data_IF_601907376469
#
_entry.id   IF_601907376469
#
_cell.length_a   1.000
_cell.length_b   1.000
_cell.length_c   1.000
_cell.angle_alpha   90.00
_cell.angle_beta   90.00
_cell.angle_gamma   90.00
#
_symmetry.space_group_name_H-M   'P 1'
#
loop_
_entity.id
_entity.type
_entity.pdbx_description
1 polymer ?
#
# COMPACT_ATOMS: atom_id res chain seq x y z
N UNK A 1 21.51 -25.17 -3.51
CA UNK A 1 20.48 -25.63 -3.31
C UNK A 1 19.56 -24.22 -2.42
N UNK A 2 20.50 -23.68 -1.70
CA UNK A 2 19.99 -22.17 -1.26
C UNK A 2 20.21 -21.07 -1.69
N UNK A 3 20.58 -20.47 -3.03
CA UNK A 3 20.26 -19.86 -4.25
C UNK A 3 19.23 -20.12 -4.80
N UNK A 4 18.49 -20.81 -5.03
CA UNK A 4 17.61 -21.34 -5.47
C UNK A 4 16.13 -21.07 -4.80
N UNK A 5 16.01 -20.88 -3.65
CA UNK A 5 14.82 -20.82 -2.52
C UNK A 5 15.34 -19.06 -2.64
N UNK A 6 16.41 -18.90 -2.84
CA UNK A 6 16.24 -16.88 -2.12
C UNK A 6 15.95 -16.44 -4.02
N UNK A 7 15.98 -16.92 -4.71
CA UNK A 7 15.46 -16.21 -6.29
C UNK A 7 14.17 -16.65 -6.23
N UNK A 8 13.39 -17.40 -5.32
CA UNK A 8 12.33 -18.11 -5.43
C UNK A 8 11.50 -16.85 -4.65
N UNK A 9 12.00 -16.46 -3.71
CA UNK A 9 11.87 -15.55 -2.36
C UNK A 9 11.28 -14.34 -3.06
N UNK A 10 12.47 -13.93 -3.90
CA UNK A 10 12.14 -12.63 -4.62
C UNK A 10 11.41 -12.44 -5.57
N UNK A 11 10.84 -13.80 -6.39
CA UNK A 11 9.78 -13.88 -7.72
C UNK A 11 8.62 -13.95 -6.57
N UNK A 12 8.17 -14.82 -5.90
CA UNK A 12 7.29 -14.48 -4.80
C UNK A 12 7.16 -13.10 -4.14
N UNK A 13 7.94 -12.57 -4.02
CA UNK A 13 7.74 -10.84 -3.49
C UNK A 13 6.74 -10.29 -4.95
N UNK A 14 6.99 -10.35 -6.30
CA UNK A 14 7.32 -9.62 -6.82
C UNK A 14 5.65 -9.97 -7.87
N UNK A 15 5.33 -11.85 -7.38
CA UNK A 15 3.86 -12.20 -7.90
C UNK A 15 2.61 -11.38 -7.02
N UNK A 16 3.17 -11.23 -5.50
CA UNK A 16 2.43 -10.89 -4.77
C UNK A 16 2.23 -9.72 -4.70
N UNK A 17 3.13 -8.22 -4.76
CA UNK A 17 3.07 -7.30 -5.08
C UNK A 17 1.79 -6.84 -6.60
N UNK A 18 2.35 -7.55 -7.36
CA UNK A 18 1.13 -7.62 -8.68
C UNK A 18 0.09 -7.72 -8.46
N UNK A 19 0.06 -9.30 -7.31
CA UNK A 19 -1.55 -9.59 -6.78
C UNK A 19 -2.23 -8.88 -6.36
N UNK A 20 -1.30 -8.26 -5.04
CA UNK A 20 -1.88 -7.35 -4.32
C UNK A 20 -2.66 -6.10 -4.85
N UNK A 21 -2.02 -5.77 -6.41
CA UNK A 21 -2.52 -4.45 -7.05
C UNK A 21 -3.63 -4.92 -7.60
N UNK A 22 -3.91 -5.99 -8.77
CA UNK A 22 -5.15 -6.68 -8.54
C UNK A 22 -6.56 -6.64 -7.39
N UNK A 23 -6.40 -7.46 -6.73
CA UNK A 23 -7.35 -7.82 -5.71
C UNK A 23 -7.56 -5.86 -5.32
N UNK A 24 -6.67 -5.05 -5.04
CA UNK A 24 -7.09 -3.36 -4.82
C UNK A 24 -8.14 -3.32 -5.86
N UNK A 25 -7.44 -3.26 -7.54
CA UNK A 25 -8.61 -3.08 -8.19
C UNK A 25 -10.01 -4.08 -8.59
N UNK A 26 -9.90 -4.96 -7.84
CA UNK A 26 -11.65 -5.84 -8.01
C UNK A 26 -12.32 -5.19 -7.26
N UNK A 27 -11.57 -5.14 -6.06
CA UNK A 27 -12.22 -4.53 -4.69
C UNK A 27 -12.89 -2.90 -5.14
N UNK A 28 -12.03 -1.84 -5.93
CA UNK A 28 -13.13 -0.58 -6.46
C UNK A 28 -13.86 -1.29 -7.62
N UNK A 29 -13.37 -1.74 -8.74
CA UNK A 29 -13.84 -2.30 -9.34
C UNK A 29 -15.32 -3.02 -9.00
N UNK A 30 -15.20 -3.73 -8.07
CA UNK A 30 -16.57 -3.95 -7.66
C UNK A 30 -17.43 -3.56 -6.81
N UNK A 31 -17.44 -2.21 -5.80
CA UNK A 31 -17.98 -1.48 -5.67
C UNK A 31 -18.66 -0.32 -6.23
N UNK A 32 -18.12 -0.06 -7.54
CA UNK A 32 -18.41 1.17 -8.56
C UNK A 32 -18.95 0.25 -9.87
N UNK A 33 -18.77 -0.39 -9.89
CA UNK A 33 -19.34 -1.26 -10.68
C UNK A 33 -19.75 -2.96 -10.63
N UNK A 34 -20.93 -3.16 -10.24
CA UNK A 34 -21.61 -4.11 -9.20
C UNK A 34 -21.81 -5.21 -10.56
N UNK A 35 -21.09 -6.07 -10.80
CA UNK A 35 -20.86 -6.94 -11.46
C UNK A 35 -21.95 -8.30 -11.34
N UNK A 36 -22.32 -8.30 -10.14
CA UNK A 36 -24.14 -9.44 -9.58
C UNK A 36 -25.18 -8.63 -9.70
N UNK A 37 -26.24 -9.58 -10.28
CA UNK A 37 -27.68 -9.42 -10.36
C UNK A 37 -28.01 -8.97 -8.87
N UNK A 38 -29.18 -7.96 -8.44
CA UNK A 38 -28.99 -7.60 -7.49
C UNK A 38 -28.37 -6.83 -5.98
N UNK A 39 -27.12 -6.96 -6.13
CA UNK A 39 -26.33 -6.74 -5.71
C UNK A 39 -26.05 -5.66 -4.78
N UNK A 40 -26.89 -4.71 -5.67
CA UNK A 40 -26.64 -2.85 -5.54
C UNK A 40 -28.36 -2.64 -5.19
N UNK A 41 -28.87 -3.87 -4.39
CA UNK A 41 -30.02 -3.48 -3.60
C UNK A 41 -29.81 -3.76 -2.50
N UNK A 42 -28.77 -4.40 -2.37
CA UNK A 42 -28.06 -5.25 -0.75
C UNK A 42 -27.30 -4.24 -0.14
N UNK A 43 -26.70 -3.82 1.17
CA UNK A 43 -25.75 -2.67 1.44
C UNK A 43 -25.41 -3.62 2.59
N UNK A 44 -25.19 -4.33 2.93
CA UNK A 44 -24.14 -5.14 3.41
C UNK A 44 -23.24 -6.42 2.65
N UNK A 45 -23.69 -7.20 1.59
CA UNK A 45 -23.04 -8.14 0.74
C UNK A 45 -21.63 -7.07 0.57
N UNK A 46 -22.02 -5.96 -0.53
CA UNK A 46 -20.82 -5.23 -1.28
C UNK A 46 -20.16 -4.49 -0.18
N UNK A 47 -20.56 -4.08 0.86
CA UNK A 47 -19.89 -3.42 1.81
C UNK A 47 -19.14 -4.13 2.72
N UNK A 48 -19.06 -6.06 3.07
CA UNK A 48 -18.64 -7.15 3.21
C UNK A 48 -17.44 -7.42 2.25
N UNK A 49 -17.77 -7.36 0.91
CA UNK A 49 -16.61 -7.58 0.05
C UNK A 49 -15.87 -6.73 -0.44
N UNK A 50 -15.87 -5.28 -0.15
CA UNK A 50 -15.20 -4.46 -0.23
C UNK A 50 -13.85 -4.38 0.86
N UNK A 51 -14.64 -4.51 2.31
CA UNK A 51 -13.46 -4.85 3.40
C UNK A 51 -12.81 -5.66 3.15
N UNK A 52 -13.56 -6.67 3.00
CA UNK A 52 -12.94 -8.05 2.44
C UNK A 52 -11.35 -8.22 2.12
N UNK A 53 -11.59 -7.75 0.41
CA UNK A 53 -10.82 -7.55 -0.05
C UNK A 53 -9.40 -6.07 0.28
N UNK A 54 -9.81 -5.28 0.60
CA UNK A 54 -9.39 -4.55 0.65
C UNK A 54 -8.25 -4.86 2.08
N UNK A 55 -8.56 -5.89 2.91
CA UNK A 55 -7.84 -6.28 4.06
C UNK A 55 -6.88 -7.22 3.78
N UNK A 56 -7.15 -8.40 2.99
CA UNK A 56 -6.37 -9.11 1.98
C UNK A 56 -5.38 -7.99 0.88
N UNK A 57 -5.56 -6.82 0.29
CA UNK A 57 -4.47 -6.43 -0.07
C UNK A 57 -3.54 -5.96 0.74
N UNK A 58 -3.64 -5.30 2.11
CA UNK A 58 -3.03 -4.97 3.28
C UNK A 58 -2.22 -5.97 3.65
N UNK A 59 -2.94 -7.35 4.28
CA UNK A 59 -1.97 -8.91 4.10
C UNK A 59 -0.87 -8.87 2.79
N UNK A 60 -1.52 -9.11 1.52
CA UNK A 60 -0.31 -9.38 0.30
C UNK A 60 0.88 -7.83 0.12
N UNK A 61 0.60 -7.01 0.27
CA UNK A 61 1.38 -5.91 0.18
C UNK A 61 2.46 -6.19 1.27
N UNK A 62 1.97 -5.87 2.48
CA UNK A 62 3.13 -6.20 3.95
C UNK A 62 4.29 -7.22 3.67
N UNK A 63 3.01 -8.62 3.04
CA UNK A 63 4.11 -9.68 2.71
C UNK A 63 4.85 -9.74 1.62
N UNK A 64 4.79 -8.85 0.58
CA UNK A 64 5.99 -8.32 -0.46
C UNK A 64 7.23 -7.83 0.28
N UNK A 65 6.57 -6.33 0.62
CA UNK A 65 7.97 -5.54 1.59
C UNK A 65 8.97 -6.89 2.14
N UNK A 66 7.94 -7.71 2.77
CA UNK A 66 8.87 -8.73 3.52
C UNK A 66 10.13 -9.68 3.13
N UNK A 67 9.39 -10.29 2.03
CA UNK A 67 10.22 -10.96 1.08
C UNK A 67 10.91 -10.11 0.30
N UNK A 68 10.91 -9.06 -0.22
CA UNK A 68 12.03 -8.02 -0.55
C UNK A 68 12.99 -7.95 0.09
N UNK A 69 12.45 -7.23 1.94
CA UNK A 69 13.73 -7.00 3.15
C UNK A 69 14.25 -8.48 2.84
N UNK A 70 13.48 -9.91 2.84
CA UNK A 70 14.33 -10.73 2.87
C UNK A 70 15.41 -11.18 1.75
N UNK A 71 15.44 -10.68 0.45
CA UNK A 71 15.97 -10.81 -0.52
C UNK A 71 16.80 -10.03 -0.09
N UNK A 72 17.07 -8.72 0.15
CA UNK A 72 17.94 -8.06 0.28
C UNK A 72 18.75 -8.37 1.33
N UNK A 73 18.71 -8.84 1.96
CA UNK A 73 19.82 -9.36 3.48
C UNK A 73 20.71 -10.46 2.88
N UNK A 74 19.54 -11.35 2.57
CA UNK A 74 19.93 -12.91 2.23
C UNK A 74 20.69 -13.05 0.95
N UNK A 75 19.83 -12.36 -0.54
CA UNK A 75 20.48 -13.20 -1.56
C UNK A 75 20.96 -11.57 -2.66
N UNK A 76 21.33 -10.75 -2.45
CA UNK A 76 21.44 -9.46 -2.81
C UNK A 76 23.03 -9.65 -2.87
N UNK A 77 23.48 -9.78 -4.51
CA UNK A 77 24.90 -9.35 -4.36
C UNK A 77 25.01 -8.13 -4.36
N UNK A 78 26.14 -7.14 -3.92
CA UNK A 78 26.35 -6.18 -4.20
C UNK A 78 27.52 -5.75 -5.52
N UNK A 79 28.15 -6.71 -5.39
CA UNK A 79 29.59 -6.49 -6.89
C UNK A 79 28.81 -6.12 -8.01
N UNK A 80 27.77 -6.26 -8.74
CA UNK A 80 27.20 -5.69 -9.74
C UNK A 80 26.36 -4.36 -10.11
N UNK A 81 27.17 -3.65 -10.57
CA UNK A 81 26.66 -1.94 -10.81
C UNK A 81 24.84 -2.06 -11.79
N UNK A 82 24.16 -2.38 -11.35
CA UNK A 82 22.88 -2.32 -12.23
C UNK A 82 22.18 -1.44 -11.28
N UNK A 83 20.67 -0.96 -11.62
CA UNK A 83 19.48 -0.43 -11.55
C UNK A 83 19.15 -0.32 -9.87
N UNK A 84 19.42 -1.90 -9.17
CA UNK A 84 19.13 -1.96 -8.02
C UNK A 84 20.35 -1.30 -7.05
N UNK A 85 21.92 -1.66 -7.32
CA UNK A 85 23.06 -0.67 -6.80
C UNK A 85 23.04 0.82 -6.59
N UNK A 86 22.00 1.33 -7.61
CA UNK A 86 21.68 2.56 -8.20
C UNK A 86 21.05 2.82 -6.74
N UNK A 87 19.47 2.65 -7.00
CA UNK A 87 18.63 2.65 -5.37
C UNK A 87 19.15 2.84 -4.17
N UNK A 88 19.98 1.53 -4.16
CA UNK A 88 20.31 1.60 -2.87
C UNK A 88 21.52 2.68 -2.47
N UNK A 89 22.35 3.07 -3.03
CA UNK A 89 23.64 4.02 -2.77
C UNK A 89 22.94 5.63 -2.58
N UNK A 90 21.29 5.83 -3.35
CA UNK A 90 21.03 7.12 -2.94
C UNK A 90 19.44 6.80 -2.08
N UNK A 91 19.34 5.53 -1.14
CA UNK A 91 18.04 5.87 -0.40
C UNK A 91 18.14 6.63 0.91
N UNK A 92 18.86 7.38 1.08
CA UNK A 92 18.43 8.39 1.91
C UNK A 92 17.89 9.28 1.61
N UNK A 93 18.21 9.67 0.26
CA UNK A 93 17.42 10.84 -0.07
C UNK A 93 15.77 10.30 -0.21
N UNK A 94 16.02 8.70 -0.91
CA UNK A 94 14.14 8.43 -0.62
C UNK A 94 13.41 8.25 0.14
N UNK A 95 13.98 7.96 1.16
CA UNK A 95 13.90 7.88 2.80
C UNK A 95 13.14 9.31 3.31
N UNK A 96 14.26 10.29 2.95
CA UNK A 96 13.89 11.64 3.27
C UNK A 96 12.91 12.32 2.59
N UNK A 97 12.70 11.76 1.32
CA UNK A 97 11.62 12.78 0.69
C UNK A 97 10.13 12.09 0.92
N UNK A 98 9.98 10.57 1.39
CA UNK A 98 9.17 9.86 1.43
C UNK A 98 8.66 10.44 3.06
N UNK A 99 9.68 10.47 3.83
CA UNK A 99 9.38 11.13 5.02
C UNK A 99 8.46 12.13 5.13
N UNK A 100 9.24 13.34 4.43
CA UNK A 100 8.83 14.72 4.14
C UNK A 100 6.99 14.53 3.11
N UNK A 101 6.43 13.67 2.40
CA UNK A 101 5.44 13.64 1.95
C UNK A 101 4.63 13.36 2.94
N UNK A 102 5.82 12.33 3.94
CA UNK A 102 4.11 11.77 4.83
C UNK A 102 4.16 12.88 6.39
N UNK A 103 5.14 13.67 6.43
CA UNK A 103 4.69 14.81 7.01
C UNK A 103 3.77 15.60 6.39
N UNK A 104 4.26 15.99 5.38
CA UNK A 104 3.15 16.92 4.56
C UNK A 104 2.09 16.91 4.67
N UNK A 105 1.81 15.52 4.23
CA UNK A 105 0.30 14.86 4.31
C UNK A 105 0.03 14.80 5.78
N UNK A 106 0.48 14.01 6.62
CA UNK A 106 0.36 13.86 7.77
C UNK A 106 -0.51 15.71 8.57
N UNK A 107 0.46 16.51 8.92
CA UNK A 107 0.37 17.80 9.34
C UNK A 107 -1.09 18.31 8.71
N UNK A 108 -1.36 18.72 7.40
CA UNK A 108 -2.47 19.08 6.62
C UNK A 108 -3.51 18.61 6.62
N UNK A 109 -3.57 17.05 6.63
CA UNK A 109 -4.98 16.79 6.54
C UNK A 109 -5.73 16.67 8.41
N UNK A 110 -4.45 16.53 9.14
CA UNK A 110 -4.78 16.04 10.69
C UNK A 110 -5.31 17.72 10.98
N UNK A 111 -4.71 18.87 10.40
CA UNK A 111 -4.99 20.12 10.94
C UNK A 111 -5.73 20.38 10.27
N UNK A 112 -6.78 20.12 9.07
CA UNK A 112 -7.90 20.33 8.39
C UNK A 112 -8.56 19.85 9.45
N UNK A 113 -8.90 18.60 9.70
CA UNK A 113 -9.99 17.72 10.54
C UNK A 113 -9.95 18.39 11.91
N UNK A 114 -9.07 18.79 12.97
CA UNK A 114 -9.08 19.98 13.94
C UNK A 114 -9.45 20.85 13.95
N UNK A 115 -8.84 21.71 13.02
CA UNK A 115 -9.53 22.93 12.82
C UNK A 115 -11.15 23.33 12.61
N UNK A 116 -11.88 21.87 11.81
CA UNK A 116 -13.05 21.57 11.17
C UNK A 116 -14.19 21.46 12.62
N UNK A 117 -13.07 20.69 13.21
CA UNK A 117 -13.52 19.99 14.59
C UNK A 117 -14.00 21.63 15.79
N UNK A 118 -13.07 22.53 15.71
CA UNK A 118 -12.28 23.18 16.54
C UNK A 118 -13.85 24.38 16.21
N UNK A 119 -14.01 24.58 15.05
CA UNK A 119 -14.89 25.79 14.37
C UNK A 119 -16.42 25.27 14.63
N UNK A 120 -16.17 24.19 14.34
CA UNK A 120 -18.17 23.49 14.61
C UNK A 120 -18.50 23.73 16.64
N UNK A 121 -17.41 23.47 16.90
CA UNK A 121 -17.26 23.58 18.54
C UNK A 121 -17.52 25.18 19.10
N UNK A 122 -16.82 25.95 18.37
CA UNK A 122 -17.33 27.28 18.45
C UNK A 122 -18.45 27.79 17.86
N UNK A 123 -18.94 26.94 17.40
CA UNK A 123 -20.41 27.45 16.57
C UNK A 123 -20.09 28.65 15.22
N UNK A 124 -18.59 28.41 15.00
CA UNK A 124 -18.57 29.25 13.95
C UNK A 124 -17.84 28.99 12.69
N UNK A 125 -19.03 28.18 11.84
CA UNK A 125 -18.82 27.13 10.49
C UNK A 125 -18.28 28.10 9.44
N UNK A 126 -18.49 29.71 9.49
CA UNK A 126 -17.96 30.30 8.65
C UNK A 126 -16.69 31.07 8.46
N UNK A 127 -15.99 30.68 9.20
CA UNK A 127 -14.36 31.20 9.15
C UNK A 127 -13.82 30.03 8.80
#
# INVERSE_FOLDING_TARGET
MIQSIIHFIFKLGLDLASSGVITFLVAQHMYFLPSYAFIAQELTTPASLYTHHQYVVGVIMTRDFSHGAIFFIRGYNPKKNNVLARILYHKEAIISHLSWASFFLGFHTLRLYIYNDVMLAFVTPKK
#
